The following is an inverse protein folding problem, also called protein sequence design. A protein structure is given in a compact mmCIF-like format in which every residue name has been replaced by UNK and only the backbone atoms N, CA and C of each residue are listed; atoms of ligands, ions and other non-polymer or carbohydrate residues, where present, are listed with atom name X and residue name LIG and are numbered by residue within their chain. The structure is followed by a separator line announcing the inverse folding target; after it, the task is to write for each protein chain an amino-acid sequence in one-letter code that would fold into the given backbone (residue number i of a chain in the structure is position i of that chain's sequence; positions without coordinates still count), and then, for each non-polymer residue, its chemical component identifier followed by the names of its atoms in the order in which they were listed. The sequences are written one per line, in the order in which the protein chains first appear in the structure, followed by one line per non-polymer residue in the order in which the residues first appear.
data_IF_964885446509
#
_entry.id   IF_964885446509
#
_cell.length_a   1.000
_cell.length_b   1.000
_cell.length_c   1.000
_cell.angle_alpha   90.00
_cell.angle_beta   90.00
_cell.angle_gamma   90.00
#
_symmetry.space_group_name_H-M   'P 1'
#
loop_
_entity.id
_entity.type
_entity.pdbx_description
1 polymer ?
#
# COMPACT_ATOMS: atom_id res chain seq x y z
N UNK A 1 -18.88 7.34 8.84
CA UNK A 1 -18.29 8.54 8.37
C UNK A 1 -16.97 8.68 7.11
N UNK A 2 -15.81 8.45 7.41
CA UNK A 2 -14.85 8.42 6.74
C UNK A 2 -15.20 7.72 5.57
N UNK A 3 -14.70 6.52 5.20
CA UNK A 3 -14.72 5.07 4.32
C UNK A 3 -16.36 5.64 3.45
N UNK A 4 -17.40 6.32 4.38
CA UNK A 4 -18.67 6.05 3.72
C UNK A 4 -18.67 7.22 2.77
N UNK A 5 -17.79 8.36 3.32
CA UNK A 5 -17.93 9.78 2.38
C UNK A 5 -17.15 8.97 0.73
N UNK A 6 -16.22 8.76 1.34
CA UNK A 6 -15.11 8.23 0.09
C UNK A 6 -15.35 7.28 -0.85
N UNK A 7 -16.34 6.15 -0.06
CA UNK A 7 -16.95 5.63 -0.88
C UNK A 7 -18.21 6.28 -1.97
N UNK A 8 -19.27 6.76 -1.31
CA UNK A 8 -20.43 7.51 -2.25
C UNK A 8 -19.51 8.40 -2.82
N UNK A 9 -18.33 9.51 -2.87
CA UNK A 9 -17.58 9.95 -3.78
C UNK A 9 -16.96 9.24 -4.59
N UNK A 10 -16.53 8.18 -4.79
CA UNK A 10 -15.87 7.11 -5.67
C UNK A 10 -17.27 6.53 -6.32
N UNK A 11 -17.96 6.20 -5.78
CA UNK A 11 -19.38 5.65 -6.75
C UNK A 11 -19.87 6.57 -7.86
N UNK A 12 -20.07 7.49 -7.47
CA UNK A 12 -20.47 8.97 -7.85
C UNK A 12 -19.52 9.19 -8.86
N UNK A 13 -18.30 9.55 -8.86
CA UNK A 13 -17.35 9.78 -9.68
C UNK A 13 -16.85 8.75 -10.50
N UNK A 14 -16.72 7.59 -10.43
CA UNK A 14 -16.76 6.41 -11.30
C UNK A 14 -18.06 5.95 -12.34
N UNK A 15 -18.90 7.05 -12.04
CA UNK A 15 -20.19 6.09 -12.65
C UNK A 15 -20.59 5.00 -12.59
N UNK A 16 -20.40 4.65 -10.91
CA UNK A 16 -21.06 3.21 -10.90
C UNK A 16 -22.25 2.32 -11.35
N UNK A 17 -21.70 1.27 -12.37
CA UNK A 17 -22.70 0.75 -13.29
C UNK A 17 -22.31 -1.00 -12.53
N UNK A 18 -22.91 -1.88 -11.64
CA UNK A 18 -22.40 -3.10 -11.82
C UNK A 18 -21.15 -3.42 -11.72
N UNK A 19 -21.14 -4.24 -12.53
CA UNK A 19 -19.79 -4.87 -12.83
C UNK A 19 -18.92 -4.33 -13.72
N UNK A 20 -19.83 -2.93 -14.70
CA UNK A 20 -18.83 -2.61 -15.60
C UNK A 20 -18.24 -1.49 -15.06
N UNK A 21 -18.59 -0.72 -13.96
CA UNK A 21 -18.13 0.04 -13.00
C UNK A 21 -18.24 0.30 -12.08
N UNK A 22 -17.31 0.60 -10.82
CA UNK A 22 -17.36 0.54 -9.48
C UNK A 22 -15.83 0.50 -8.64
N UNK A 23 -16.07 0.38 -7.44
CA UNK A 23 -15.15 -0.14 -6.59
C UNK A 23 -14.77 -1.19 -6.40
N UNK A 24 -13.24 -1.26 -6.87
CA UNK A 24 -12.54 -2.58 -7.00
C UNK A 24 -12.38 -3.56 -5.64
N UNK A 25 -12.39 -3.04 -4.52
CA UNK A 25 -12.69 -3.42 -3.31
C UNK A 25 -12.48 -2.29 -1.46
N UNK A 26 -12.99 -2.71 -0.64
CA UNK A 26 -13.50 -1.83 0.27
C UNK A 26 -12.02 -0.82 0.97
N UNK A 27 -13.32 0.57 1.10
CA UNK A 27 -11.39 1.57 1.66
C UNK A 27 -10.86 0.98 2.73
N UNK A 28 -9.86 0.21 2.94
CA UNK A 28 -9.11 0.44 3.68
C UNK A 28 -8.63 1.77 4.59
N UNK A 29 -8.53 1.33 5.73
CA UNK A 29 -8.58 3.15 6.87
C UNK A 29 -7.33 2.43 7.99
N UNK A 30 -6.71 0.90 7.77
CA UNK A 30 -5.58 0.55 8.92
C UNK A 30 -5.02 1.72 10.06
N UNK A 31 -5.36 1.51 11.00
CA UNK A 31 -4.64 2.77 11.64
C UNK A 31 -3.50 1.95 12.75
N UNK A 32 -2.14 2.83 12.84
CA UNK A 32 -0.99 2.76 13.55
C UNK A 32 -0.52 1.17 12.84
N UNK A 33 -0.50 0.29 14.26
CA UNK A 33 0.58 -0.71 14.21
C UNK A 33 -0.39 -1.71 13.48
N UNK A 34 -1.75 -1.32 13.00
CA UNK A 34 -2.52 -2.18 11.77
C UNK A 34 -2.14 -1.52 10.47
N UNK A 35 -1.64 -2.73 9.61
CA UNK A 35 -0.63 -2.32 8.02
C UNK A 35 -1.80 -2.13 6.90
N UNK A 36 -2.27 -3.25 6.82
CA UNK A 36 -3.53 -3.13 5.93
C UNK A 36 -5.09 -3.90 6.34
N UNK A 37 -5.60 -4.22 5.60
CA UNK A 37 -7.03 -4.69 5.50
C UNK A 37 -8.04 -4.38 6.59
N UNK A 38 -8.01 -3.33 7.21
CA UNK A 38 -9.30 -2.75 8.15
C UNK A 38 -9.51 -1.58 7.19
N UNK A 39 -11.30 -2.29 7.85
CA UNK A 39 -12.48 -1.57 7.11
C UNK A 39 -13.47 -1.28 8.16
N UNK A 40 -13.75 -0.21 9.21
CA UNK A 40 -15.13 -0.02 10.30
C UNK A 40 -16.07 -1.12 9.51
N UNK A 41 -16.96 -2.31 9.93
CA UNK A 41 -17.67 -3.01 10.25
C UNK A 41 -19.34 -1.82 10.89
N UNK A 42 -20.16 -2.37 10.73
CA UNK A 42 -21.70 -1.08 11.86
C UNK A 42 -21.33 -1.81 12.74
N UNK A 43 -21.23 -0.62 13.27
CA UNK A 43 -21.54 -0.35 14.92
C UNK A 43 -19.94 -0.08 15.39
N UNK A 44 -18.62 0.00 14.71
CA UNK A 44 -17.57 0.29 15.01
C UNK A 44 -17.23 1.63 15.05
N UNK A 45 -17.11 1.60 16.84
CA UNK A 45 -17.04 2.99 17.41
C UNK A 45 -15.87 4.05 17.24
N UNK A 46 -14.79 3.10 16.26
CA UNK A 46 -13.61 4.03 16.42
C UNK A 46 -13.26 5.19 15.62
N UNK A 47 -12.71 6.11 16.52
CA UNK A 47 -12.51 7.58 16.14
C UNK A 47 -10.82 8.00 15.97
N UNK A 48 -10.78 8.24 14.00
CA UNK A 48 -9.43 8.94 14.31
C UNK A 48 -9.07 10.17 14.98
N UNK A 49 -7.87 9.60 15.56
CA UNK A 49 -7.42 10.47 16.41
C UNK A 49 -5.98 11.35 16.09
N UNK A 50 -5.49 12.28 16.50
CA UNK A 50 -4.44 13.20 16.19
C UNK A 50 -2.95 12.97 16.09
N UNK A 51 -3.14 11.67 16.84
CA UNK A 51 -1.49 10.93 16.67
C UNK A 51 -1.54 9.49 15.79
N UNK A 52 -3.02 9.36 15.25
CA UNK A 52 -3.08 8.26 14.56
C UNK A 52 -2.62 8.43 12.97
N UNK A 53 -1.44 6.95 12.51
CA UNK A 53 -0.75 6.71 11.48
C UNK A 53 -2.30 6.24 10.68
N UNK A 54 -2.71 6.74 9.60
CA UNK A 54 -3.97 6.00 8.96
C UNK A 54 -3.45 5.55 7.66
N UNK A 55 -3.96 4.24 6.93
CA UNK A 55 -3.60 3.97 5.62
C UNK A 55 -4.83 3.77 5.21
N UNK A 56 -5.08 5.24 3.84
CA UNK A 56 -6.24 4.95 3.06
C UNK A 56 -5.63 4.05 1.64
N UNK A 57 -6.23 3.18 1.36
CA UNK A 57 -6.43 2.29 0.62
C UNK A 57 -7.44 1.88 0.03
N UNK A 58 -7.75 2.08 -1.36
CA UNK A 58 -8.65 1.88 -1.47
C UNK A 58 -8.98 1.80 -3.35
N UNK A 59 -9.85 1.17 -3.98
CA UNK A 59 -9.68 0.84 -5.54
C UNK A 59 -11.08 0.94 -6.35
N UNK A 60 -10.68 1.28 -7.51
CA UNK A 60 -11.82 1.65 -8.50
C UNK A 60 -11.71 0.56 -9.67
N UNK A 61 -12.22 0.57 -10.39
CA UNK A 61 -12.68 0.05 -11.94
C UNK A 61 -13.38 0.26 -12.88
N UNK A 62 -12.86 0.07 -14.15
CA UNK A 62 -13.97 0.20 -15.24
C UNK A 62 -13.84 -1.22 -16.13
N UNK A 63 -14.60 -2.17 -16.09
CA UNK A 63 -14.76 -3.14 -16.79
C UNK A 63 -13.42 -4.18 -16.43
N UNK A 64 -13.13 -4.42 -15.07
CA UNK A 64 -12.37 -5.07 -14.90
C UNK A 64 -11.00 -4.33 -14.57
N UNK A 65 -10.66 -3.20 -15.49
CA UNK A 65 -9.45 -2.94 -15.01
C UNK A 65 -9.21 -1.99 -13.85
N UNK A 66 -8.67 -2.98 -12.46
CA UNK A 66 -8.19 -2.06 -11.36
C UNK A 66 -7.51 -0.93 -11.15
N UNK A 67 -7.67 0.14 -10.24
CA UNK A 67 -6.80 0.82 -9.84
C UNK A 67 -6.67 0.82 -8.22
N UNK A 68 -5.24 0.08 -8.47
CA UNK A 68 -4.79 -0.19 -6.61
C UNK A 68 -3.96 1.13 -6.31
N UNK A 69 -4.60 1.85 -4.96
CA UNK A 69 -3.96 3.24 -4.59
C UNK A 69 -3.92 3.58 -3.25
N UNK A 70 -2.57 3.88 -2.86
CA UNK A 70 -2.80 4.12 -1.45
C UNK A 70 -2.13 5.08 -1.17
N UNK A 71 -2.50 5.62 0.45
CA UNK A 71 -1.70 7.03 1.09
C UNK A 71 -1.52 6.58 1.87
N UNK A 72 -0.88 7.48 2.92
CA UNK A 72 -0.50 7.54 4.65
C UNK A 72 -1.12 9.02 4.77
N UNK A 73 -2.07 9.05 5.96
CA UNK A 73 -2.72 10.13 6.17
C UNK A 73 -2.30 10.26 7.79
N UNK A 74 -1.46 11.51 8.00
CA UNK A 74 -0.95 11.55 9.58
C UNK A 74 -1.42 12.86 9.93
N UNK A 75 -1.49 13.27 10.73
CA UNK A 75 -1.82 14.59 11.14
C UNK A 75 -0.79 15.55 11.98
N UNK A 76 0.34 14.40 12.72
CA UNK A 76 1.20 14.85 13.53
C UNK A 76 2.69 14.65 12.88
N UNK A 77 3.55 16.06 12.53
CA UNK A 77 4.50 15.97 11.91
C UNK A 77 5.42 14.83 12.44
N UNK A 78 5.38 14.47 13.61
CA UNK A 78 6.87 13.56 14.06
C UNK A 78 6.55 12.54 12.77
N UNK A 79 5.70 11.79 12.28
CA UNK A 79 5.82 11.04 11.34
C UNK A 79 6.30 11.03 9.84
N UNK A 80 6.38 11.98 9.25
CA UNK A 80 7.11 13.13 8.40
C UNK A 80 7.87 12.04 7.84
N UNK A 81 9.10 11.43 8.46
CA UNK A 81 10.24 10.96 8.15
C UNK A 81 9.82 9.74 7.61
N UNK A 82 8.63 9.21 8.81
CA UNK A 82 8.59 7.69 8.37
C UNK A 82 7.82 7.67 7.11
N UNK A 83 6.83 8.86 6.79
CA UNK A 83 6.01 8.57 5.83
C UNK A 83 7.00 9.04 4.21
N UNK A 84 8.05 9.75 4.73
CA UNK A 84 9.14 10.21 3.58
C UNK A 84 9.60 8.71 3.00
N UNK A 85 10.19 8.27 3.57
CA UNK A 85 11.08 6.93 4.24
C UNK A 85 10.09 5.93 3.17
N UNK A 86 8.92 5.62 3.48
CA UNK A 86 7.78 4.81 2.47
C UNK A 86 7.99 5.07 0.99
N UNK A 87 7.56 6.73 1.03
CA UNK A 87 7.44 7.19 -0.17
C UNK A 87 8.03 6.51 -1.20
N UNK A 88 9.44 7.49 -0.71
CA UNK A 88 10.53 6.88 -1.32
C UNK A 88 11.19 5.43 -2.27
N UNK A 89 11.07 4.64 -0.90
CA UNK A 89 10.70 3.23 -0.85
C UNK A 89 9.75 2.75 -2.11
N UNK A 90 8.41 2.91 -2.34
CA UNK A 90 7.68 2.35 -2.89
C UNK A 90 8.64 3.41 -4.62
N UNK A 91 8.49 4.57 -4.67
CA UNK A 91 8.97 5.14 -5.57
C UNK A 91 10.24 4.20 -5.84
N UNK A 92 10.95 4.03 -5.45
CA UNK A 92 12.19 3.11 -5.85
C UNK A 92 11.32 1.59 -6.15
N UNK A 93 10.51 1.41 -5.92
CA UNK A 93 10.11 0.13 -6.27
C UNK A 93 9.61 0.20 -7.59
N UNK A 94 8.71 1.41 -8.04
CA UNK A 94 7.99 1.73 -9.07
C UNK A 94 9.40 2.07 -10.36
N UNK A 95 10.33 2.69 -9.86
CA UNK A 95 11.32 3.00 -11.27
C UNK A 95 11.85 1.99 -11.18
N UNK A 96 12.19 0.70 -10.47
CA UNK A 96 13.46 -0.73 -10.49
C UNK A 96 12.15 -1.38 -11.43
N UNK A 97 10.80 -1.39 -11.14
CA UNK A 97 10.18 -2.54 -12.26
C UNK A 97 10.04 -2.22 -13.73
N UNK A 98 9.98 -3.02 -14.36
CA UNK A 98 9.60 -3.36 -15.78
C UNK A 98 10.02 -4.22 -16.35
N UNK A 99 9.73 -4.63 -17.92
CA UNK A 99 9.61 -5.71 -18.06
C UNK A 99 11.05 -6.61 -18.25
N UNK A 100 11.39 -7.66 -18.12
CA UNK A 100 12.13 -8.52 -17.62
C UNK A 100 13.40 -8.50 -16.35
N UNK A 101 12.45 -7.74 -15.37
CA UNK A 101 13.19 -7.41 -14.40
C UNK A 101 12.85 -8.11 -13.22
N UNK A 102 13.35 -9.03 -12.40
CA UNK A 102 13.70 -10.11 -11.19
C UNK A 102 13.12 -9.58 -9.98
N UNK A 103 11.54 -10.24 -9.58
CA UNK A 103 10.50 -9.35 -8.89
C UNK A 103 11.59 -9.31 -7.51
N UNK A 104 12.62 -10.13 -7.38
CA UNK A 104 13.57 -10.20 -6.13
C UNK A 104 14.35 -9.21 -5.69
N UNK A 105 14.88 -8.32 -7.36
CA UNK A 105 15.86 -7.08 -7.08
C UNK A 105 15.28 -6.21 -7.00
N UNK A 106 13.84 -6.27 -7.34
CA UNK A 106 12.53 -4.51 -7.11
C UNK A 106 12.79 -5.42 -5.58
N UNK A 107 12.34 -5.94 -4.79
CA UNK A 107 12.63 -6.15 -3.25
C UNK A 107 13.67 -5.74 -2.80
N UNK A 108 15.20 -5.81 -2.54
CA UNK A 108 15.99 -5.37 -2.63
C UNK A 108 16.55 -3.83 -2.53
N UNK A 109 15.99 -3.69 -3.89
CA UNK A 109 16.06 -1.93 -3.93
C UNK A 109 15.22 -1.50 -2.58
N UNK A 110 14.05 -2.07 -3.13
CA UNK A 110 12.72 -1.48 -1.79
C UNK A 110 13.49 -1.37 -0.56
N UNK A 111 13.94 -2.73 -0.18
CA UNK A 111 14.61 -2.92 1.27
C UNK A 111 15.88 -1.70 1.42
N UNK A 112 16.82 -1.73 0.39
CA UNK A 112 17.90 -0.98 0.70
C UNK A 112 18.10 0.43 1.10
N UNK A 113 16.66 1.38 -0.05
CA UNK A 113 15.93 2.51 0.31
C UNK A 113 15.59 2.94 1.67
N UNK A 114 14.59 1.82 1.70
CA UNK A 114 13.66 1.97 3.35
C UNK A 114 14.01 1.96 4.50
N UNK A 115 15.61 0.68 4.76
CA UNK A 115 16.40 0.90 5.27
C UNK A 115 17.40 1.99 5.55
N UNK A 116 17.70 3.00 4.63
CA UNK A 116 18.47 3.95 4.85
C UNK A 116 17.80 4.99 5.54
N UNK A 117 16.14 4.97 6.04
CA UNK A 117 15.72 5.86 6.72
C UNK A 117 15.82 5.40 8.57
N UNK A 118 16.11 6.02 9.44
CA UNK A 118 16.31 6.41 10.68
C UNK A 118 15.31 7.52 11.18
N UNK A 119 14.41 7.13 11.97
CA UNK A 119 12.92 8.18 12.67
C UNK A 119 13.08 8.38 13.83
N UNK A 120 12.97 9.46 14.99
CA UNK A 120 12.93 9.81 16.07
C UNK A 120 11.22 9.93 16.48
N UNK A 121 10.68 9.01 17.40
CA UNK A 121 9.51 8.95 17.42
C UNK A 121 9.67 9.47 19.14
N UNK A 122 9.06 9.95 19.82
CA UNK A 122 8.94 10.37 21.02
C UNK A 122 10.45 10.05 21.89
N UNK A 123 11.17 9.99 21.74
CA UNK A 123 12.18 10.02 22.23
C UNK A 123 13.33 8.81 21.72
N UNK A 124 12.34 8.19 21.06
CA UNK A 124 13.25 7.09 20.62
C UNK A 124 13.24 6.67 19.30
N UNK A 125 14.48 6.42 18.30
CA UNK A 125 15.18 6.36 17.12
C UNK A 125 14.81 4.80 17.11
N UNK A 126 14.55 4.67 15.61
CA UNK A 126 14.22 3.46 15.03
C UNK A 126 14.51 3.89 13.58
N UNK A 127 15.04 2.14 13.62
CA UNK A 127 15.34 2.17 11.55
C UNK A 127 13.97 1.56 11.10
N UNK A 128 14.08 2.18 9.92
CA UNK A 128 12.74 1.60 9.63
C UNK A 128 12.45 0.47 9.05
N UNK A 129 12.05 -0.39 9.03
CA UNK A 129 11.91 -2.11 8.36
C UNK A 129 10.36 -2.22 7.58
N UNK A 130 11.02 -2.69 6.29
CA UNK A 130 9.71 -2.96 5.68
C UNK A 130 9.03 -4.39 6.15
N UNK A 131 7.39 -4.25 6.05
CA UNK A 131 6.69 -5.65 6.77
C UNK A 131 7.06 -6.89 5.42
N UNK A 132 7.68 -7.91 6.08
CA UNK A 132 8.37 -8.74 5.31
C UNK A 132 7.63 -9.76 5.07
N UNK A 133 6.48 -9.85 5.36
CA UNK A 133 5.29 -10.80 4.57
C UNK A 133 4.37 -9.48 4.19
N UNK A 134 4.51 -8.45 4.05
CA UNK A 134 3.42 -7.93 3.08
C UNK A 134 4.27 -7.26 1.53
N UNK A 135 3.65 -7.10 0.38
CA UNK A 135 4.30 -7.13 -0.83
C UNK A 135 3.24 -6.60 -1.61
N UNK A 136 3.94 -6.26 -2.56
CA UNK A 136 2.83 -5.70 -4.09
C UNK A 136 2.41 -7.02 -4.50
N UNK A 137 1.89 -7.01 -6.03
CA UNK A 137 1.34 -7.85 -6.55
C UNK A 137 0.91 -7.42 -8.23
N UNK A 138 0.89 -8.70 -8.99
CA UNK A 138 0.18 -8.70 -10.29
C UNK A 138 -1.12 -8.47 -10.13
N UNK A 139 -1.63 -7.91 -11.10
CA UNK A 139 -3.55 -7.14 -11.23
C UNK A 139 -3.76 -7.82 -13.03
N UNK A 140 -4.97 -8.19 -12.76
CA UNK A 140 -5.89 -9.00 -13.67
C UNK A 140 -7.06 -8.47 -14.00
N UNK A 141 -8.30 -8.35 -15.16
CA UNK A 141 -9.18 -8.58 -14.93
C UNK A 141 -9.99 -8.54 -13.98
N UNK A 142 -10.77 -7.80 -13.22
CA UNK A 142 -11.83 -8.66 -11.60
C UNK A 142 -10.74 -9.41 -11.30
N UNK A 143 -9.50 -9.30 -10.85
CA UNK A 143 -8.57 -10.00 -9.99
C UNK A 143 -7.77 -9.38 -9.73
N UNK A 144 -7.61 -8.47 -8.18
CA UNK A 144 -6.58 -7.90 -7.30
C UNK A 144 -5.47 -8.56 -7.07
N UNK A 145 -5.68 -10.00 -6.89
CA UNK A 145 -4.46 -10.72 -6.73
C UNK A 145 -4.37 -11.42 -7.96
N UNK A 146 -3.28 -11.51 -9.26
CA UNK A 146 -3.07 -12.49 -10.63
C UNK A 146 -2.47 -13.42 -10.44
N UNK A 147 -1.33 -13.55 -9.31
CA UNK A 147 -0.84 -14.72 -8.56
C UNK A 147 0.84 -14.80 -8.79
N UNK A 148 1.61 -12.94 -9.37
CA UNK A 148 2.86 -12.85 -9.13
C UNK A 148 3.24 -11.85 -7.66
N UNK A 149 4.11 -12.22 -6.89
CA UNK A 149 4.26 -11.23 -5.35
C UNK A 149 5.30 -10.40 -5.82
N UNK A 150 5.47 -8.99 -5.84
CA UNK A 150 6.57 -8.09 -5.77
C UNK A 150 7.00 -7.81 -4.42
N UNK A 151 8.16 -8.84 -3.98
CA UNK A 151 8.53 -8.64 -2.80
C UNK A 151 8.83 -6.87 -2.46
N UNK A 152 8.92 -6.86 -0.95
CA UNK A 152 9.67 -5.32 -0.46
C UNK A 152 11.06 -5.61 0.36
N UNK A 153 11.28 -7.16 0.38
CA UNK A 153 13.09 -7.07 0.87
C UNK A 153 13.51 -8.03 0.08
N UNK A 154 15.04 -8.24 0.23
CA UNK A 154 15.65 -9.28 -0.66
C UNK A 154 15.09 -10.86 -0.24
N UNK A 155 15.75 -11.58 -1.43
CA UNK A 155 15.64 -12.99 -0.76
C UNK A 155 14.47 -13.75 -1.53
N UNK A 156 14.17 -13.20 -2.05
CA UNK A 156 12.55 -13.82 -3.15
C UNK A 156 12.93 -14.37 -4.13
N UNK A 157 11.84 -14.68 -5.03
CA UNK A 157 12.31 -15.68 -6.09
C UNK A 157 12.65 -14.77 -6.99
N UNK A 158 13.25 -15.47 -8.14
CA UNK A 158 13.84 -15.20 -9.50
C UNK A 158 13.44 -14.74 -10.44
N UNK A 159 11.64 -14.86 -10.53
CA UNK A 159 10.40 -14.48 -11.45
C UNK A 159 10.77 -13.25 -12.12
N UNK A 160 10.09 -12.64 -13.59
CA UNK A 160 10.41 -11.72 -13.80
C UNK A 160 9.30 -11.24 -13.84
N UNK A 161 8.72 -9.64 -14.37
CA UNK A 161 7.73 -8.67 -14.70
C UNK A 161 7.73 -9.21 -16.64
N UNK A 162 6.62 -9.18 -16.88
CA UNK A 162 6.18 -9.85 -18.17
C UNK A 162 6.00 -8.64 -19.27
N UNK A 163 6.09 -8.68 -20.35
CA UNK A 163 5.27 -7.72 -21.46
C UNK A 163 3.55 -7.17 -21.25
N UNK A 164 3.07 -6.06 -20.92
CA UNK A 164 1.48 -6.41 -20.93
C UNK A 164 0.92 -7.01 -19.06
N UNK A 165 1.70 -7.20 -18.27
CA UNK A 165 1.37 -7.12 -16.91
C UNK A 165 0.94 -5.60 -16.29
N UNK A 166 0.15 -5.42 -15.38
CA UNK A 166 -0.35 -4.53 -14.51
C UNK A 166 0.26 -4.98 -12.95
N UNK A 167 0.69 -4.07 -12.46
CA UNK A 167 1.25 -4.39 -10.39
C UNK A 167 0.42 -3.36 -9.87
N UNK A 168 0.00 -3.63 -8.82
CA UNK A 168 0.30 -2.49 -7.92
C UNK A 168 1.79 -2.36 -6.79
N UNK A 169 2.47 -1.66 -6.99
CA UNK A 169 3.73 -0.96 -6.27
C UNK A 169 3.30 -0.98 -5.03
N UNK A 170 3.46 -1.58 -3.90
CA UNK A 170 3.27 -0.78 -2.19
C UNK A 170 4.26 -1.01 -1.72
N UNK A 171 4.63 -0.49 -0.65
CA UNK A 171 5.43 -0.91 0.64
C UNK A 171 4.61 -0.19 1.73
N UNK A 172 5.65 -1.47 2.65
CA UNK A 172 5.35 -1.13 3.93
C UNK A 172 6.28 -0.70 5.07
N UNK A 173 6.59 0.62 5.57
CA UNK A 173 7.47 0.68 6.77
C UNK A 173 7.19 0.69 8.42
N UNK A 174 7.55 -0.17 9.07
CA UNK A 174 7.18 -0.41 10.48
C UNK A 174 8.59 0.05 11.22
N UNK A 175 8.29 0.67 12.38
CA UNK A 175 8.93 0.75 13.50
C UNK A 175 9.17 -0.52 14.34
N UNK A 176 7.95 -1.06 14.14
CA UNK A 176 7.72 -2.49 14.59
C UNK A 176 8.61 -3.68 14.33
N UNK A 177 8.15 -4.93 14.55
CA UNK A 177 8.89 -6.02 13.89
C UNK A 177 9.21 -6.58 12.46
N UNK A 178 8.75 -5.41 11.52
CA UNK A 178 8.97 -5.52 10.64
C UNK A 178 7.95 -6.92 9.97
N UNK A 179 6.88 -7.26 10.54
CA UNK A 179 6.19 -8.62 10.23
C UNK A 179 4.50 -8.24 10.31
#
# INVERSE_FOLDING_TARGET
DIVEQLEATSRKMIGEKGLEAGLAFPTGCSLNHCAAHYTPNAGDPTVLQYDDVCKIDFGTHVNGRIVDCAFTLAFNPKYDKLLEAVRDATNTGIREAGIDVRLCDIGAAIQEVMESYEVELDGKTYKVKPIRNLNGHSIAPYRIHAGKTVPIVKGGEAIVMEENEFYAIETFGSTGKGY
#
